data_IF_096482564212
#
_entry.id   IF_096482564212
#
_cell.length_a   1.000
_cell.length_b   1.000
_cell.length_c   1.000
_cell.angle_alpha   90.00
_cell.angle_beta   90.00
_cell.angle_gamma   90.00
#
_symmetry.space_group_name_H-M   'P 1'
#
loop_
_entity.id
_entity.type
_entity.pdbx_description
1 polymer ?
#
# COMPACT_ATOMS: atom_id res chain seq x y z
N UNK A 1 23.30 -2.79 7.04
CA UNK A 1 22.17 -1.79 6.90
C UNK A 1 21.04 -1.81 7.69
N UNK A 2 21.65 -1.12 9.07
CA UNK A 2 20.51 -1.41 10.42
C UNK A 2 19.61 -0.11 9.92
N UNK A 3 18.26 -0.79 9.90
CA UNK A 3 17.18 -0.07 10.24
C UNK A 3 17.17 1.16 11.57
N UNK A 4 17.41 2.20 11.40
CA UNK A 4 17.40 3.01 12.45
C UNK A 4 15.76 3.06 13.10
N UNK A 5 15.45 2.67 13.39
CA UNK A 5 14.20 2.48 13.66
C UNK A 5 13.41 3.21 14.85
N UNK A 6 14.75 3.68 14.79
CA UNK A 6 14.34 5.20 16.17
C UNK A 6 13.74 6.09 15.44
N UNK A 7 14.23 6.27 14.16
CA UNK A 7 14.10 7.64 13.49
C UNK A 7 12.92 7.61 12.50
N UNK A 8 12.69 6.04 11.91
CA UNK A 8 11.82 5.94 10.81
C UNK A 8 11.17 4.38 10.96
N UNK A 9 9.49 4.45 10.90
CA UNK A 9 8.85 3.51 11.25
C UNK A 9 8.93 2.69 9.57
N UNK A 10 8.87 1.27 9.13
CA UNK A 10 9.12 0.73 7.98
C UNK A 10 8.11 0.97 7.32
N UNK A 11 6.79 0.90 8.13
CA UNK A 11 5.20 0.78 7.70
C UNK A 11 5.02 1.86 6.96
N UNK A 12 5.78 3.13 7.77
CA UNK A 12 5.67 4.39 7.12
C UNK A 12 5.90 4.90 5.72
N UNK A 13 7.09 4.33 5.32
CA UNK A 13 7.62 4.23 4.20
C UNK A 13 6.75 3.64 3.22
N UNK A 14 6.80 2.42 3.54
CA UNK A 14 5.83 1.73 2.71
C UNK A 14 4.23 2.35 2.23
N UNK A 15 4.17 2.87 3.60
CA UNK A 15 2.48 3.30 3.03
C UNK A 15 2.67 4.97 2.01
N UNK A 16 3.86 5.67 1.96
CA UNK A 16 4.36 6.98 1.41
C UNK A 16 4.86 6.12 0.10
N UNK A 17 5.52 5.22 -0.23
CA UNK A 17 5.66 4.67 -1.15
C UNK A 17 4.15 4.22 -2.22
N UNK A 18 3.23 3.77 -1.67
CA UNK A 18 2.29 3.21 -2.05
C UNK A 18 1.36 4.74 -2.72
N UNK A 19 1.67 5.52 -1.89
CA UNK A 19 0.77 7.03 -2.61
C UNK A 19 0.96 7.22 -4.35
N UNK A 20 -0.29 7.54 -5.26
CA UNK A 20 -0.43 7.65 -6.64
C UNK A 20 0.81 8.87 -6.59
N UNK A 21 1.15 9.95 -5.88
CA UNK A 21 2.31 10.85 -5.73
C UNK A 21 3.41 10.30 -6.25
N UNK A 22 3.54 9.65 -5.38
CA UNK A 22 4.59 8.52 -5.79
C UNK A 22 5.14 7.50 -6.89
N UNK A 23 3.85 7.16 -7.26
CA UNK A 23 4.07 6.63 -9.14
C UNK A 23 4.12 7.17 -9.72
N UNK A 24 3.54 8.92 -9.94
CA UNK A 24 3.44 9.93 -10.79
C UNK A 24 4.81 10.53 -11.15
N UNK A 25 5.72 10.62 -9.42
CA UNK A 25 7.08 11.39 -10.04
C UNK A 25 7.78 9.94 -10.44
N UNK A 26 7.95 8.63 -9.87
CA UNK A 26 8.76 7.47 -10.87
C UNK A 26 8.26 7.44 -12.16
N UNK A 27 6.58 7.86 -12.88
CA UNK A 27 6.69 7.69 -14.39
C UNK A 27 6.78 8.97 -14.94
N UNK A 28 6.87 10.05 -14.27
CA UNK A 28 7.55 11.72 -14.93
C UNK A 28 8.22 11.44 -15.49
N UNK A 29 9.07 10.90 -15.64
CA UNK A 29 10.24 10.49 -16.29
C UNK A 29 10.12 9.80 -16.79
N UNK A 30 9.78 8.46 -18.13
CA UNK A 30 8.94 8.25 -18.45
C UNK A 30 8.68 8.37 -19.64
N UNK A 31 8.75 8.72 -21.04
CA UNK A 31 8.16 9.17 -22.42
C UNK A 31 8.48 7.63 -23.05
N UNK A 32 7.87 7.28 -23.67
CA UNK A 32 7.34 6.30 -24.45
C UNK A 32 7.34 5.07 -24.20
N UNK A 33 7.71 4.20 -23.39
CA UNK A 33 8.34 2.68 -23.32
C UNK A 33 7.15 2.30 -22.51
N UNK A 34 7.16 1.35 -23.72
CA UNK A 34 5.92 -0.38 -23.18
C UNK A 34 5.72 -0.52 -21.84
N UNK A 35 6.86 -0.53 -21.34
CA UNK A 35 7.60 -0.90 -19.20
C UNK A 35 7.80 0.09 -18.91
N UNK A 36 7.68 1.05 -18.51
CA UNK A 36 8.40 2.31 -17.82
C UNK A 36 8.96 1.50 -16.50
N UNK A 37 10.13 1.32 -16.80
CA UNK A 37 11.20 0.55 -15.28
C UNK A 37 11.71 1.90 -14.51
N UNK A 38 11.24 2.23 -13.51
CA UNK A 38 11.95 3.54 -12.80
C UNK A 38 13.49 3.30 -12.20
N UNK A 39 14.04 4.57 -12.29
CA UNK A 39 15.52 4.25 -12.44
C UNK A 39 15.67 4.44 -10.84
N UNK A 40 16.74 3.45 -10.36
CA UNK A 40 16.67 3.74 -8.63
C UNK A 40 17.41 4.76 -8.35
N UNK A 41 18.15 5.21 -9.40
CA UNK A 41 18.81 6.84 -8.54
C UNK A 41 17.53 8.07 -8.06
N UNK A 42 16.68 7.53 -9.53
CA UNK A 42 15.69 9.24 -9.27
C UNK A 42 14.68 8.39 -8.37
N UNK A 43 14.19 7.41 -7.75
CA UNK A 43 13.55 6.97 -6.52
C UNK A 43 14.05 7.48 -5.56
N UNK A 44 15.63 7.50 -5.50
CA UNK A 44 16.24 7.56 -4.46
C UNK A 44 16.70 9.06 -3.30
N UNK A 45 15.77 9.92 -4.51
CA UNK A 45 15.84 11.63 -4.65
C UNK A 45 14.68 11.65 -4.49
N UNK A 46 13.58 10.98 -4.14
CA UNK A 46 12.60 11.15 -3.94
C UNK A 46 11.87 11.52 -2.22
N UNK A 47 11.35 12.41 -2.00
CA UNK A 47 11.57 13.50 -1.04
C UNK A 47 10.10 12.64 -0.03
N UNK A 48 10.80 12.34 0.96
CA UNK A 48 9.37 11.57 1.83
C UNK A 48 9.59 12.44 3.21
N UNK A 49 8.38 12.94 3.62
CA UNK A 49 7.95 13.98 4.47
C UNK A 49 8.42 12.96 6.04
N UNK A 50 9.18 13.59 7.03
CA UNK A 50 9.41 12.42 7.99
C UNK A 50 9.25 13.21 9.26
N UNK A 51 7.76 13.16 10.11
CA UNK A 51 7.29 13.53 11.16
C UNK A 51 7.92 12.69 12.01
N UNK A 52 7.77 13.17 13.70
CA UNK A 52 8.35 12.65 14.38
C UNK A 52 7.83 11.05 14.29
N UNK A 53 8.36 10.50 15.07
CA UNK A 53 8.32 8.83 15.14
C UNK A 53 6.57 8.60 15.89
N UNK A 54 6.50 9.22 16.97
CA UNK A 54 5.40 9.00 17.29
C UNK A 54 3.90 9.21 16.48
N UNK A 55 4.50 10.55 15.17
CA UNK A 55 3.21 10.93 14.34
C UNK A 55 3.22 9.94 13.32
N UNK A 56 4.34 9.42 12.90
CA UNK A 56 4.66 7.67 11.90
C UNK A 56 3.59 7.03 12.46
N UNK A 57 4.16 6.58 13.81
CA UNK A 57 2.61 5.34 14.33
C UNK A 57 1.56 5.64 14.54
N UNK A 58 0.95 7.08 15.07
CA UNK A 58 -0.42 7.51 14.43
C UNK A 58 -0.77 7.08 13.35
N UNK A 59 -0.07 7.56 12.43
CA UNK A 59 -0.82 7.41 11.13
C UNK A 59 -1.30 5.98 10.60
N UNK A 60 0.23 5.17 11.30
CA UNK A 60 0.17 3.67 10.54
C UNK A 60 -1.08 3.34 11.41
N UNK A 61 -1.26 3.22 12.37
CA UNK A 61 -2.41 2.73 13.37
C UNK A 61 -3.84 3.04 12.39
N UNK A 62 -4.26 4.51 12.05
CA UNK A 62 -5.01 4.64 11.19
C UNK A 62 -4.97 4.04 10.09
N UNK A 63 -4.58 3.89 9.17
CA UNK A 63 -3.85 2.77 7.82
C UNK A 63 -4.35 1.84 8.27
N UNK A 64 -3.80 1.02 8.93
CA UNK A 64 -4.06 -0.80 9.95
C UNK A 64 -5.33 -0.59 10.11
N UNK A 65 -6.18 0.09 11.13
CA UNK A 65 -7.62 -0.12 11.33
C UNK A 65 -8.18 -0.26 9.96
N UNK A 66 -7.96 0.78 9.12
CA UNK A 66 -9.18 0.41 7.75
C UNK A 66 -8.80 -0.26 7.01
N UNK A 67 -7.32 -0.79 6.79
CA UNK A 67 -7.02 -1.85 5.95
C UNK A 67 -7.58 -3.43 7.06
N UNK A 68 -7.60 -3.29 8.03
CA UNK A 68 -8.41 -4.43 8.30
C UNK A 68 -9.72 -4.78 8.61
N UNK A 69 -10.67 -3.21 8.31
CA UNK A 69 -11.70 -3.21 8.23
C UNK A 69 -12.29 -3.76 6.78
N UNK A 70 -11.13 -3.17 5.69
CA UNK A 70 -11.09 -3.37 4.22
C UNK A 70 -11.32 -5.07 3.72
N UNK A 71 -9.98 -5.66 4.91
CA UNK A 71 -10.26 -6.93 4.67
C UNK A 71 -11.39 -7.92 5.50
N UNK A 72 -11.72 -7.40 6.02
CA UNK A 72 -12.91 -8.33 6.77
C UNK A 72 -14.53 -8.36 5.87
N UNK A 73 -14.64 -7.35 5.50
CA UNK A 73 -15.57 -6.75 4.80
C UNK A 73 -15.02 -7.80 3.09
N UNK A 74 -14.15 -7.85 2.45
CA UNK A 74 -13.44 -8.76 1.08
C UNK A 74 -13.60 -10.00 1.82
N UNK A 75 -13.92 -10.82 2.79
CA UNK A 75 -14.01 -11.88 3.10
C UNK A 75 -15.03 -12.23 3.34
N UNK A 76 -15.75 -11.44 3.69
CA UNK A 76 -17.73 -11.55 3.80
C UNK A 76 -17.96 -11.74 2.80
N UNK A 77 -17.27 -10.57 1.68
CA UNK A 77 -18.05 -10.66 0.07
C UNK A 77 -17.54 -12.54 -0.59
N UNK A 78 -16.85 -13.05 -0.15
CA UNK A 78 -15.87 -14.01 -0.89
C UNK A 78 -17.31 -15.19 -0.22
N UNK A 79 -17.20 -14.88 1.02
CA UNK A 79 -17.46 -16.04 1.11
C UNK A 79 -19.10 -16.25 1.40
N UNK A 80 -19.62 -14.97 1.02
CA UNK A 80 -21.33 -14.90 0.10
C UNK A 80 -21.28 -15.05 -0.98
N UNK A 81 -20.45 -15.00 -1.78
CA UNK A 81 -20.35 -15.02 -2.96
C UNK A 81 -20.28 -16.97 -3.35
N UNK A 82 -19.32 -17.53 -2.45
CA UNK A 82 -19.05 -19.38 -2.07
C UNK A 82 -20.03 -19.47 -1.91
N UNK A 83 -21.20 -19.26 -0.92
CA UNK A 83 -22.18 -19.85 -0.29
C UNK A 83 -23.27 -19.47 -1.54
N UNK A 84 -23.42 -18.68 -2.48
CA UNK A 84 -24.38 -18.24 -3.20
C UNK A 84 -23.76 -19.70 -4.34
N UNK A 85 -22.77 -19.70 -4.77
CA UNK A 85 -22.56 -20.66 -5.45
C UNK A 85 -22.62 -22.21 -5.35
N UNK A 86 -22.66 -22.42 -4.02
CA UNK A 86 -22.78 -24.08 -3.19
C UNK A 86 -24.55 -24.28 -2.90
N UNK A 87 -25.54 -23.31 -3.44
CA UNK A 87 -26.72 -23.27 -3.22
C UNK A 87 -27.29 -23.20 -4.81
N UNK A 88 -26.00 -22.88 -5.64
CA UNK A 88 -26.54 -22.99 -7.29
C UNK A 88 -26.28 -24.06 -7.97
N UNK A 89 -24.94 -24.52 -7.17
CA UNK A 89 -24.81 -25.97 -7.99
C UNK A 89 -25.13 -27.34 -7.17
N UNK A 90 -25.82 -26.95 -5.93
CA UNK A 90 -27.15 -27.77 -5.63
C UNK A 90 -28.39 -28.16 -5.73
N UNK A 91 -28.96 -26.97 -6.29
CA UNK A 91 -30.26 -26.55 -6.31
C UNK A 91 -30.95 -26.57 -7.97
N UNK A 92 -29.54 -25.87 -8.81
CA UNK A 92 -29.79 -25.90 -10.64
C UNK A 92 -28.72 -26.59 -10.77
#
# INVERSE_FOLDING_TARGET
>A
RSADTSKYLPKYIFYMLRRDSFFDYVMAGKKGVKMPRGNKEDIMKYKIPMPHIDEQKRIVAQIEALELEITKVRTLIENAASEKQAILDKYL
#
